data_IF_949339147494
#
_entry.id   IF_949339147494
#
_cell.length_a   1.000
_cell.length_b   1.000
_cell.length_c   1.000
_cell.angle_alpha   90.00
_cell.angle_beta   90.00
_cell.angle_gamma   90.00
#
_symmetry.space_group_name_H-M   'P 1'
#
loop_
_entity.id
_entity.type
_entity.pdbx_description
1 polymer ?
#
# COMPACT_ATOMS: atom_id res chain seq x y z
N UNK A 1 24.56 -2.38 6.45
CA UNK A 1 23.83 -3.39 7.58
C UNK A 1 23.83 -2.61 8.51
N UNK A 2 24.29 -2.16 9.22
CA UNK A 2 24.03 -1.45 10.61
C UNK A 2 23.70 -0.91 10.90
N UNK A 3 22.90 0.39 10.19
CA UNK A 3 21.24 1.06 10.33
C UNK A 3 20.68 0.86 10.74
N UNK A 4 19.92 -0.16 10.21
CA UNK A 4 18.74 -0.83 10.08
C UNK A 4 18.31 -1.36 11.57
N UNK A 5 19.22 -2.05 12.40
CA UNK A 5 19.30 -1.97 13.67
C UNK A 5 18.48 -1.52 14.43
N UNK A 6 19.17 0.01 14.41
CA UNK A 6 18.62 0.99 15.22
C UNK A 6 17.45 1.39 15.48
N UNK A 7 16.71 1.56 13.89
CA UNK A 7 15.00 1.80 13.56
C UNK A 7 14.06 0.62 14.30
N UNK A 8 14.51 -0.14 14.72
CA UNK A 8 14.04 -1.52 14.84
C UNK A 8 13.81 -1.30 16.69
N UNK A 9 14.87 -0.79 17.14
CA UNK A 9 14.97 -1.29 18.50
C UNK A 9 14.46 0.30 19.33
N UNK A 10 14.41 1.23 18.33
CA UNK A 10 13.43 2.58 18.99
C UNK A 10 11.50 2.24 18.85
N UNK A 11 11.25 1.60 18.24
CA UNK A 11 9.88 0.73 18.35
C UNK A 11 9.75 0.08 19.41
N UNK A 12 10.64 -0.83 19.69
CA UNK A 12 10.52 -1.62 21.00
C UNK A 12 10.59 -0.84 22.05
N UNK A 13 11.29 0.62 22.32
CA UNK A 13 11.18 0.98 23.41
C UNK A 13 10.43 2.04 23.96
N UNK A 14 8.98 2.60 23.33
CA UNK A 14 7.93 2.91 23.08
C UNK A 14 7.39 1.69 24.51
N UNK A 15 7.27 0.81 24.63
CA UNK A 15 6.46 0.02 25.33
C UNK A 15 6.55 -0.39 27.22
N UNK A 16 8.15 -0.14 27.22
CA UNK A 16 8.24 0.31 28.67
C UNK A 16 7.94 1.54 30.07
N UNK A 17 7.09 2.30 29.53
CA UNK A 17 6.76 3.75 29.91
C UNK A 17 5.61 3.20 30.52
N UNK A 18 4.58 2.71 30.31
CA UNK A 18 2.98 2.57 30.78
C UNK A 18 3.08 1.43 31.68
N UNK A 19 3.84 1.73 32.86
CA UNK A 19 3.85 0.40 33.72
C UNK A 19 3.64 1.35 35.12
N UNK A 20 3.03 2.13 35.51
CA UNK A 20 3.18 2.16 37.14
C UNK A 20 2.24 1.24 37.70
N UNK A 21 3.45 0.77 39.32
CA UNK A 21 2.63 0.44 39.94
C UNK A 21 1.38 0.63 40.55
N UNK A 22 0.17 0.01 40.21
CA UNK A 22 -1.30 0.68 40.72
C UNK A 22 -1.19 -0.03 41.92
N UNK A 23 -1.02 0.65 43.22
CA UNK A 23 -1.07 0.38 44.27
C UNK A 23 -2.78 -0.37 44.76
N UNK A 24 -2.74 -1.26 44.94
CA UNK A 24 -3.96 -2.02 44.99
C UNK A 24 -4.87 -1.93 46.54
N UNK A 25 -4.32 -1.28 47.29
CA UNK A 25 -4.80 -1.16 49.11
C UNK A 25 -5.88 -0.25 49.32
N UNK A 26 -6.32 0.62 48.10
CA UNK A 26 -7.22 1.22 48.88
C UNK A 26 -8.96 1.62 48.11
N UNK A 27 -10.02 0.75 48.07
CA UNK A 27 -10.60 1.16 47.20
C UNK A 27 -11.47 -0.04 47.36
N UNK A 28 -11.86 -0.42 48.66
CA UNK A 28 -13.37 -0.88 49.18
C UNK A 28 -14.43 0.35 49.48
N UNK A 29 -14.71 0.65 48.34
CA UNK A 29 -15.85 1.89 48.15
C UNK A 29 -16.81 1.14 47.26
N UNK A 30 -18.12 0.84 47.63
CA UNK A 30 -19.24 0.51 46.72
C UNK A 30 -19.17 1.82 46.09
N UNK A 31 -19.01 1.92 44.48
CA UNK A 31 -19.89 2.24 43.22
C UNK A 31 -20.04 1.22 42.98
N UNK A 32 -21.17 0.80 42.47
CA UNK A 32 -21.79 -0.04 41.21
C UNK A 32 -21.44 1.00 40.22
N UNK A 33 -20.23 0.88 39.37
CA UNK A 33 -20.27 1.63 37.90
C UNK A 33 -21.06 1.01 37.13
N UNK A 34 -21.83 1.39 36.96
CA UNK A 34 -22.80 1.32 36.41
C UNK A 34 -22.16 1.03 34.52
N UNK A 35 -22.04 0.52 34.17
CA UNK A 35 -20.99 0.20 32.85
C UNK A 35 -21.53 1.15 31.64
N UNK A 36 -21.69 2.37 31.37
CA UNK A 36 -22.78 2.41 30.80
C UNK A 36 -22.00 2.12 29.54
N UNK A 37 -22.36 0.91 28.89
CA UNK A 37 -22.07 0.24 27.58
C UNK A 37 -22.24 1.49 26.10
N UNK A 38 -21.16 2.38 26.32
CA UNK A 38 -21.11 2.95 25.00
C UNK A 38 -21.72 2.61 24.01
N UNK A 39 -22.62 2.65 23.93
CA UNK A 39 -23.14 1.99 22.44
C UNK A 39 -22.20 2.59 21.20
N UNK A 40 -21.17 2.57 20.96
CA UNK A 40 -20.51 2.91 20.06
C UNK A 40 -20.40 2.66 18.55
N UNK A 41 -21.37 3.64 18.01
CA UNK A 41 -21.89 3.05 16.76
C UNK A 41 -21.11 3.04 15.73
N UNK A 42 -21.05 1.46 14.84
CA UNK A 42 -20.42 1.42 13.89
C UNK A 42 -19.81 1.94 13.10
N UNK A 43 -18.85 2.59 12.68
CA UNK A 43 -18.63 3.91 11.40
C UNK A 43 -18.58 2.41 10.19
N UNK A 44 -19.54 2.69 9.17
CA UNK A 44 -19.36 1.69 8.36
C UNK A 44 -18.36 2.17 6.84
N UNK A 45 -18.21 3.33 6.50
CA UNK A 45 -17.82 3.91 5.74
C UNK A 45 -16.27 4.51 5.92
N UNK A 46 -15.36 3.93 5.63
CA UNK A 46 -13.99 5.06 5.70
C UNK A 46 -13.28 5.17 4.26
N UNK A 47 -13.30 6.71 4.24
CA UNK A 47 -11.96 7.05 3.32
C UNK A 47 -10.89 7.73 3.75
N UNK A 48 -9.82 7.65 2.86
CA UNK A 48 -8.16 8.39 3.67
C UNK A 48 -7.29 8.25 2.16
N UNK A 49 -6.09 8.77 2.83
CA UNK A 49 -4.93 8.54 2.04
C UNK A 49 -4.01 7.12 2.70
N UNK A 50 -3.57 6.40 1.74
CA UNK A 50 -2.37 5.98 2.11
C UNK A 50 -1.01 6.06 1.22
N UNK A 51 0.00 5.62 1.65
CA UNK A 51 1.58 5.89 1.08
C UNK A 51 2.50 4.90 1.01
N UNK A 52 3.28 4.41 0.20
CA UNK A 52 3.82 2.86 0.48
C UNK A 52 3.80 2.35 -0.77
N UNK A 53 4.53 1.28 -0.89
CA UNK A 53 5.04 0.35 -2.26
C UNK A 53 3.69 -0.57 -2.24
N UNK A 54 3.25 -0.75 -3.47
CA UNK A 54 3.72 -0.11 -4.73
C UNK A 54 3.09 1.81 -4.99
N UNK A 55 1.85 1.75 -4.49
CA UNK A 55 0.77 2.46 -4.83
C UNK A 55 2.00 4.18 -4.45
N UNK A 56 2.59 4.33 -3.82
CA UNK A 56 3.09 5.43 -3.71
C UNK A 56 2.28 6.48 -2.74
N UNK A 57 1.26 7.39 -3.52
CA UNK A 57 0.53 8.02 -2.76
C UNK A 57 -0.67 8.00 -3.26
N UNK A 58 -1.95 7.05 -2.61
CA UNK A 58 -2.74 6.99 -3.19
C UNK A 58 -4.42 7.10 -2.28
N UNK A 59 -5.73 7.36 -2.74
CA UNK A 59 -6.77 7.39 -1.85
C UNK A 59 -7.39 5.69 -1.69
N UNK A 60 -7.75 5.77 -0.50
CA UNK A 60 -8.49 4.35 -0.25
C UNK A 60 -10.25 4.48 0.14
N UNK A 61 -10.70 3.55 -0.25
CA UNK A 61 -12.23 3.83 0.13
C UNK A 61 -12.20 2.47 0.96
N UNK A 62 -12.94 1.88 1.93
CA UNK A 62 -13.97 0.95 2.87
C UNK A 62 -14.78 0.96 3.71
N UNK A 63 -15.66 -0.20 2.85
CA UNK A 63 -16.89 -0.29 3.81
C UNK A 63 -17.15 -1.61 4.38
N UNK A 64 -17.61 -1.27 5.58
CA UNK A 64 -17.81 -2.19 6.51
C UNK A 64 -19.31 -3.18 6.48
N UNK A 65 -19.49 -4.05 6.24
CA UNK A 65 -20.66 -5.26 5.90
C UNK A 65 -21.16 -5.57 6.87
N UNK A 66 -22.45 -5.56 7.37
CA UNK A 66 -23.53 -5.88 8.41
C UNK A 66 -23.46 -6.91 8.48
N UNK A 67 -22.39 -8.03 8.55
CA UNK A 67 -22.66 -9.52 7.83
C UNK A 67 -21.32 -9.71 8.74
N UNK A 68 -21.05 -11.13 9.47
CA UNK A 68 -20.15 -11.92 10.08
C UNK A 68 -19.61 -11.23 11.43
N UNK A 69 -20.61 -10.21 12.26
CA UNK A 69 -20.57 -9.20 13.32
C UNK A 69 -19.63 -8.48 12.78
N UNK A 70 -19.75 -7.59 11.71
CA UNK A 70 -18.92 -6.56 11.47
C UNK A 70 -18.13 -6.55 10.62
N UNK A 71 -17.38 -7.33 10.58
CA UNK A 71 -15.75 -8.10 10.20
C UNK A 71 -15.15 -7.96 8.67
N UNK A 72 -16.43 -8.23 7.68
CA UNK A 72 -15.81 -8.15 6.53
C UNK A 72 -16.06 -6.74 5.94
N UNK A 73 -14.61 -6.12 5.02
CA UNK A 73 -15.13 -4.65 4.68
C UNK A 73 -14.24 -5.22 3.21
N UNK A 74 -15.49 -4.70 2.10
CA UNK A 74 -14.78 -4.79 0.76
C UNK A 74 -14.02 -3.55 0.84
N UNK A 75 -12.92 -3.09 0.27
CA UNK A 75 -12.19 -1.65 0.04
C UNK A 75 -11.93 -1.40 -1.40
N UNK A 76 -11.72 -0.29 -1.89
CA UNK A 76 -11.09 0.08 -3.04
C UNK A 76 -10.06 1.19 -2.88
N UNK A 77 -8.55 0.82 -3.52
CA UNK A 77 -6.89 1.57 -3.76
C UNK A 77 -7.12 1.69 -4.91
N UNK A 78 -6.82 3.31 -4.74
CA UNK A 78 -6.26 3.84 -6.49
C UNK A 78 -5.15 5.00 -6.18
N UNK A 79 -4.32 4.75 -6.87
CA UNK A 79 -3.16 6.09 -7.06
C UNK A 79 -2.97 6.24 -8.31
N UNK A 80 -2.43 7.26 -8.61
CA UNK A 80 -1.95 7.74 -10.11
C UNK A 80 -1.17 8.74 -9.66
N UNK A 81 0.40 8.87 -10.53
CA UNK A 81 1.46 10.10 -10.50
C UNK A 81 2.14 9.44 -11.29
N UNK A 82 2.32 11.07 -11.51
CA UNK A 82 3.15 11.64 -13.00
C UNK A 82 4.47 12.46 -12.75
N UNK A 83 5.70 11.93 -12.62
CA UNK A 83 6.84 12.45 -12.53
C UNK A 83 7.46 12.26 -13.73
N UNK A 84 7.99 14.51 -13.84
CA UNK A 84 8.64 14.57 -15.55
C UNK A 84 10.20 14.95 -14.38
N UNK A 85 11.16 14.49 -14.92
CA UNK A 85 12.67 14.70 -14.95
C UNK A 85 13.16 14.76 -16.25
N UNK A 86 13.68 15.92 -16.42
CA UNK A 86 14.38 16.66 -17.61
C UNK A 86 14.09 16.07 -18.68
N UNK A 87 14.44 14.55 -19.37
CA UNK A 87 14.20 13.88 -20.31
C UNK A 87 13.28 12.52 -20.22
N UNK A 88 12.81 12.46 -18.85
CA UNK A 88 12.36 11.12 -18.88
C UNK A 88 10.72 11.39 -18.02
N UNK A 89 9.55 11.31 -18.80
CA UNK A 89 8.10 11.32 -17.98
C UNK A 89 8.18 9.51 -17.40
N UNK A 90 7.82 9.69 -16.21
CA UNK A 90 7.15 8.28 -15.67
C UNK A 90 5.81 8.32 -15.24
N UNK A 91 5.11 7.87 -15.93
CA UNK A 91 3.64 7.44 -15.61
C UNK A 91 3.25 6.04 -14.94
N UNK A 92 3.00 6.71 -13.48
CA UNK A 92 2.34 5.36 -12.87
C UNK A 92 1.11 5.14 -12.30
N UNK A 93 0.43 3.96 -12.06
CA UNK A 93 -0.74 3.79 -12.15
C UNK A 93 -0.57 2.55 -11.06
N UNK A 94 -1.75 2.55 -10.31
CA UNK A 94 -2.05 1.55 -9.33
C UNK A 94 -3.11 1.53 -8.99
N UNK A 95 -3.51 0.32 -8.97
CA UNK A 95 -5.18 0.26 -8.53
C UNK A 95 -5.72 -1.32 -7.63
N UNK A 96 -6.30 -1.50 -7.10
CA UNK A 96 -6.28 -2.66 -5.92
C UNK A 96 -7.85 -2.38 -5.37
N UNK A 97 -8.61 -3.71 -5.26
CA UNK A 97 -9.85 -3.76 -5.26
C UNK A 97 -9.62 -5.52 -4.06
N UNK A 98 -10.55 -5.36 -3.00
CA UNK A 98 -10.38 -6.89 -2.47
C UNK A 98 -11.13 -6.32 -1.06
N UNK A 99 -11.06 -7.46 -0.04
CA UNK A 99 -12.10 -7.61 1.01
C UNK A 99 -11.25 -8.18 2.25
N UNK A 100 -11.33 -7.62 3.55
CA UNK A 100 -10.53 -7.56 4.61
C UNK A 100 -11.94 -8.18 5.39
N UNK A 101 -10.70 -9.38 6.32
CA UNK A 101 -11.82 -9.81 7.40
C UNK A 101 -11.14 -9.25 8.64
N UNK A 102 -11.77 -8.39 9.58
CA UNK A 102 -11.01 -8.30 11.23
C UNK A 102 -11.07 -9.50 11.76
N UNK A 103 -10.62 -9.54 12.78
CA UNK A 103 -10.31 -10.32 13.96
C UNK A 103 -11.38 -9.76 14.71
N UNK A 104 -11.06 -8.31 15.15
CA UNK A 104 -11.82 -7.49 15.76
C UNK A 104 -13.09 -7.47 15.23
N UNK A 105 -14.41 -6.71 16.33
CA UNK A 105 -15.54 -6.52 15.98
C UNK A 105 -15.54 -4.91 15.09
N UNK A 106 -16.54 -4.24 14.38
CA UNK A 106 -16.58 -2.71 14.13
C UNK A 106 -15.80 -2.35 12.93
N UNK A 107 -15.08 -3.10 11.91
CA UNK A 107 -14.14 -3.18 11.10
C UNK A 107 -12.56 -2.20 11.52
N UNK A 108 -12.23 -2.32 12.66
CA UNK A 108 -10.94 -2.39 13.57
C UNK A 108 -10.64 -3.54 13.72
N UNK A 109 -8.52 -2.95 14.45
CA UNK A 109 -8.52 -4.15 14.64
C UNK A 109 -7.55 -4.54 13.60
N UNK A 110 -6.99 -5.46 14.07
CA UNK A 110 -5.84 -6.87 13.20
C UNK A 110 -7.24 -7.11 11.87
N UNK A 111 -6.47 -7.72 10.59
CA UNK A 111 -6.98 -7.66 9.75
C UNK A 111 -6.53 -8.87 8.71
N UNK A 112 -6.87 -9.61 8.20
CA UNK A 112 -6.18 -10.21 6.54
C UNK A 112 -6.89 -9.44 5.73
N UNK A 113 -6.41 -9.26 4.35
CA UNK A 113 -6.84 -9.20 3.48
C UNK A 113 -6.52 -9.91 2.04
N UNK A 114 -7.56 -10.22 1.61
CA UNK A 114 -7.12 -10.77 0.02
C UNK A 114 -8.02 -9.79 -0.98
N UNK A 115 -7.24 -9.62 -2.16
CA UNK A 115 -7.61 -8.89 -3.21
C UNK A 115 -6.85 -9.02 -4.38
N UNK A 116 -7.10 -7.99 -5.43
CA UNK A 116 -6.58 -8.05 -6.85
C UNK A 116 -5.96 -6.89 -6.98
N UNK A 117 -4.81 -6.76 -7.47
CA UNK A 117 -4.46 -5.26 -8.03
C UNK A 117 -3.81 -5.44 -9.81
N UNK A 118 -4.07 -4.21 -9.84
CA UNK A 118 -2.95 -3.89 -11.43
C UNK A 118 -2.25 -2.55 -11.21
N UNK A 119 -0.78 -3.07 -11.66
CA UNK A 119 -0.15 -1.70 -11.71
C UNK A 119 0.58 -1.69 -12.99
N UNK A 120 0.20 -0.39 -13.86
CA UNK A 120 0.66 0.02 -14.74
C UNK A 120 2.16 1.07 -14.99
N UNK A 121 2.64 1.07 -15.41
CA UNK A 121 3.96 2.05 -15.31
C UNK A 121 4.61 1.83 -17.19
N UNK A 122 4.76 3.35 -17.63
CA UNK A 122 4.79 4.09 -18.57
C UNK A 122 6.00 4.78 -18.48
N UNK A 123 6.98 4.72 -18.72
CA UNK A 123 8.43 5.44 -19.37
C UNK A 123 8.92 5.50 -20.53
N UNK A 124 8.55 7.26 -20.87
CA UNK A 124 8.79 8.22 -21.62
C UNK A 124 9.92 8.36 -21.59
N UNK A 125 10.97 7.99 -22.32
CA UNK A 125 12.22 9.01 -22.67
C UNK A 125 12.53 9.95 -23.93
N UNK A 126 12.65 11.38 -23.83
CA UNK A 126 13.08 12.17 -24.92
C UNK A 126 14.63 12.46 -25.21
N UNK A 127 14.96 12.63 -26.28
CA UNK A 127 16.20 13.37 -26.53
C UNK A 127 17.23 12.00 -26.44
N UNK A 128 16.82 10.87 -26.93
CA UNK A 128 17.21 9.50 -26.72
C UNK A 128 18.48 9.10 -28.09
N UNK A 129 20.37 8.86 -28.11
CA UNK A 129 21.01 9.14 -28.29
C UNK A 129 20.65 7.39 -29.10
N UNK A 130 20.56 7.54 -30.65
CA UNK A 130 20.34 6.86 -31.20
C UNK A 130 21.97 6.34 -32.14
N UNK A 131 21.69 4.90 -32.67
CA UNK A 131 22.87 4.60 -33.56
C UNK A 131 22.91 5.74 -35.03
N UNK A 132 24.33 6.13 -35.35
CA UNK A 132 24.45 7.12 -36.25
C UNK A 132 24.35 8.39 -35.73
N UNK A 133 24.27 8.36 -34.43
CA UNK A 133 24.28 9.84 -34.11
C UNK A 133 22.96 10.67 -34.38
N UNK A 134 21.65 9.56 -34.55
CA UNK A 134 20.33 10.03 -34.54
C UNK A 134 19.95 10.89 -33.28
N UNK A 135 18.72 11.54 -32.91
CA UNK A 135 17.85 11.45 -31.60
C UNK A 135 16.72 11.07 -31.84
N UNK A 136 16.06 10.50 -31.04
CA UNK A 136 14.17 9.65 -31.02
C UNK A 136 14.33 10.12 -29.74
N UNK A 137 12.66 9.52 -29.72
CA UNK A 137 11.80 9.72 -28.72
C UNK A 137 11.48 8.08 -28.05
N UNK A 138 11.29 7.17 -27.06
CA UNK A 138 11.38 5.77 -26.70
C UNK A 138 10.28 5.76 -25.61
N UNK A 139 9.84 4.90 -25.53
CA UNK A 139 8.85 4.06 -24.56
C UNK A 139 8.85 2.52 -23.58
N UNK A 140 8.88 2.54 -22.52
CA UNK A 140 8.67 1.06 -21.89
C UNK A 140 6.93 1.58 -21.17
N UNK A 141 6.70 0.57 -21.50
CA UNK A 141 5.05 -0.05 -20.99
C UNK A 141 5.64 -1.56 -20.02
N UNK A 142 5.18 -1.04 -18.96
CA UNK A 142 5.23 -2.39 -17.93
C UNK A 142 3.69 -1.99 -17.23
N UNK A 143 2.95 -3.74 -17.37
CA UNK A 143 1.55 -4.10 -16.46
C UNK A 143 1.68 -5.60 -16.42
N UNK A 144 1.54 -5.40 -15.10
CA UNK A 144 1.29 -6.28 -13.99
C UNK A 144 -0.01 -6.42 -12.87
N UNK A 145 -0.57 -7.68 -13.24
CA UNK A 145 -1.57 -8.34 -12.51
C UNK A 145 -1.16 -8.92 -11.32
N UNK A 146 -1.93 -8.78 -10.17
CA UNK A 146 -0.90 -9.43 -9.08
C UNK A 146 -2.61 -9.91 -8.05
N UNK A 147 -2.63 -11.14 -7.39
CA UNK A 147 -3.34 -11.31 -6.50
C UNK A 147 -2.40 -11.08 -5.18
N UNK A 148 -3.40 -10.67 -4.48
CA UNK A 148 -2.92 -9.91 -3.29
C UNK A 148 -3.25 -10.82 -2.00
N UNK A 149 -2.43 -11.03 -0.85
CA UNK A 149 -2.27 -11.60 0.89
C UNK A 149 -1.74 -9.82 1.38
N UNK A 150 -2.52 -9.68 1.93
CA UNK A 150 -2.18 -9.02 3.18
C UNK A 150 -2.43 -8.83 4.41
N UNK A 151 -1.67 -8.65 5.79
CA UNK A 151 -2.15 -8.36 6.89
C UNK A 151 -1.99 -6.66 7.35
N UNK A 152 -2.77 -6.40 7.79
CA UNK A 152 -2.67 -4.82 8.91
C UNK A 152 -3.50 -5.10 9.94
N UNK A 153 -2.85 -3.57 10.52
CA UNK A 153 -3.57 -3.48 11.45
C UNK A 153 -4.75 -1.94 11.21
N UNK A 154 -6.07 -1.25 11.76
CA UNK A 154 -6.43 -0.30 11.86
C UNK A 154 -6.93 -0.04 12.88
N UNK A 155 -6.84 1.41 13.78
CA UNK A 155 -7.30 1.91 14.54
C UNK A 155 -8.70 2.30 14.58
N UNK A 156 -9.81 2.60 15.68
CA UNK A 156 -11.04 2.89 16.01
C UNK A 156 -11.01 4.05 15.79
N UNK A 157 -12.55 4.41 15.62
CA UNK A 157 -12.53 6.11 15.84
C UNK A 157 -12.80 6.92 14.33
N UNK A 158 -13.41 8.03 14.28
CA UNK A 158 -13.33 9.09 13.51
C UNK A 158 -12.70 9.62 12.65
N UNK A 159 -11.43 9.38 13.13
CA UNK A 159 -10.17 9.36 12.41
C UNK A 159 -9.43 7.70 12.71
N UNK A 160 -8.88 7.42 11.30
CA UNK A 160 -7.96 6.30 11.51
C UNK A 160 -6.57 6.32 10.87
N UNK A 161 -5.90 5.29 11.59
CA UNK A 161 -4.59 4.98 10.96
C UNK A 161 -4.71 3.60 10.45
N UNK A 162 -4.12 3.15 9.53
CA UNK A 162 -4.08 1.81 8.67
C UNK A 162 -2.29 2.08 8.74
N UNK A 163 -2.11 0.47 9.00
CA UNK A 163 -0.87 -0.33 8.43
C UNK A 163 -1.26 -1.26 7.92
N UNK A 164 -0.50 -1.98 6.50
CA UNK A 164 -0.88 -2.79 5.63
C UNK A 164 0.43 -3.32 5.34
N UNK A 165 0.71 -4.74 5.25
CA UNK A 165 2.02 -5.27 4.74
C UNK A 165 1.33 -6.54 4.09
N UNK A 166 1.64 -7.43 2.95
CA UNK A 166 1.47 -8.21 2.11
C UNK A 166 2.22 -8.26 1.05
N UNK A 167 2.01 -9.31 0.16
CA UNK A 167 2.25 -9.79 -0.99
C UNK A 167 1.86 -9.93 -2.39
N UNK A 168 1.66 -9.10 -3.45
CA UNK A 168 1.22 -9.58 -4.45
C UNK A 168 1.93 -10.90 -5.68
N UNK A 169 0.73 -12.00 -5.39
CA UNK A 169 1.19 -13.11 -6.46
C UNK A 169 1.11 -12.70 -7.66
N UNK A 170 2.17 -12.69 -8.88
CA UNK A 170 1.62 -12.67 -10.22
C UNK A 170 2.93 -12.51 -10.92
N UNK A 171 2.25 -12.79 -12.31
CA UNK A 171 3.75 -12.63 -13.33
C UNK A 171 4.13 -11.05 -13.89
N UNK A 172 5.41 -10.91 -12.72
CA UNK A 172 6.13 -10.41 -13.46
C UNK A 172 6.93 -10.36 -14.92
N UNK A 173 6.84 -9.83 -15.79
CA UNK A 173 8.31 -9.71 -16.65
C UNK A 173 9.27 -9.48 -16.26
N UNK A 174 10.05 -10.52 -16.66
CA UNK A 174 12.28 -10.70 -16.83
C UNK A 174 12.48 -9.81 -17.11
N UNK A 175 11.86 -9.37 -18.64
CA UNK A 175 12.21 -8.28 -19.47
C UNK A 175 11.56 -7.46 -19.77
N UNK A 176 11.76 -6.08 -20.23
CA UNK A 176 11.30 -5.15 -20.80
C UNK A 176 11.43 -5.08 -22.41
N UNK A 177 9.92 -4.50 -22.69
CA UNK A 177 10.74 -3.91 -24.17
C UNK A 177 10.85 -2.76 -24.59
N UNK A 178 11.84 -2.88 -25.01
CA UNK A 178 12.03 -0.97 -25.27
C UNK A 178 11.89 -0.88 -26.24
N UNK A 179 11.71 0.49 -27.00
CA UNK A 179 10.51 0.53 -28.05
C UNK A 179 11.27 2.33 -28.65
N UNK A 180 12.12 2.69 -29.27
CA UNK A 180 12.58 4.12 -29.61
C UNK A 180 12.51 4.08 -31.13
N UNK A 181 12.00 5.36 -31.44
CA UNK A 181 11.54 5.88 -32.99
C UNK A 181 12.35 7.22 -33.15
N UNK A 182 13.56 7.22 -33.87
CA UNK A 182 14.46 8.23 -34.76
C UNK A 182 13.74 9.52 -35.35
N UNK A 183 13.84 10.49 -35.29
CA UNK A 183 13.67 11.76 -35.81
C UNK A 183 13.02 11.45 -37.02
N UNK A 184 14.16 10.62 -37.83
CA UNK A 184 13.82 10.01 -39.31
C UNK A 184 12.75 8.67 -39.74
N UNK A 185 11.98 8.35 -38.33
CA UNK A 185 10.67 7.67 -38.67
C UNK A 185 11.40 6.37 -38.49
N UNK A 186 11.80 5.95 -37.99
CA UNK A 186 12.76 4.53 -37.70
C UNK A 186 12.79 4.17 -36.60
N UNK A 187 11.99 3.03 -36.60
CA UNK A 187 11.97 2.49 -35.39
C UNK A 187 12.92 1.23 -34.81
N UNK A 188 13.68 1.11 -33.53
CA UNK A 188 14.33 0.37 -33.30
C UNK A 188 13.60 -0.24 -31.92
N UNK A 189 13.70 -1.83 -31.45
CA UNK A 189 13.27 -2.21 -30.46
C UNK A 189 14.40 -3.30 -30.32
N UNK A 190 14.75 -3.20 -28.71
CA UNK A 190 15.70 -3.96 -28.00
C UNK A 190 14.55 -4.34 -26.59
N UNK A 191 15.47 -5.70 -26.39
CA UNK A 191 15.00 -5.71 -24.52
C UNK A 191 16.32 -5.98 -24.07
N UNK A 192 15.24 -5.76 -22.69
CA UNK A 192 16.24 -5.45 -21.47
C UNK A 192 15.74 -5.89 -20.23
N UNK A 193 17.04 -6.59 -19.62
CA UNK A 193 16.55 -7.10 -18.30
C UNK A 193 16.08 -6.25 -16.98
N UNK A 194 14.90 -6.53 -16.49
CA UNK A 194 14.35 -5.35 -15.36
C UNK A 194 15.86 -5.56 -14.16
N UNK A 195 15.85 -4.52 -13.92
CA UNK A 195 16.82 -4.08 -13.10
C UNK A 195 16.34 -4.54 -11.43
N UNK A 196 17.52 -5.10 -10.78
CA UNK A 196 17.15 -5.73 -9.48
C UNK A 196 16.38 -4.50 -8.23
N UNK A 197 14.89 -4.57 -8.18
CA UNK A 197 14.24 -3.83 -7.50
C UNK A 197 13.91 -4.29 -6.36
N UNK A 198 14.17 -3.69 -4.74
CA UNK A 198 13.54 -3.85 -3.79
C UNK A 198 12.61 -4.01 -4.11
N UNK A 199 11.70 -5.66 -3.23
CA UNK A 199 10.45 -5.61 -3.24
C UNK A 199 9.79 -5.98 -4.74
N UNK A 200 10.38 -6.56 -5.02
CA UNK A 200 9.53 -6.75 -6.97
C UNK A 200 10.77 -8.33 -7.40
N UNK A 201 9.90 -8.95 -7.54
CA UNK A 201 10.88 -10.55 -7.97
C UNK A 201 10.10 -10.95 -9.20
N UNK A 202 11.03 -10.00 -10.17
CA UNK A 202 10.57 -11.21 -12.23
C UNK A 202 10.38 -12.33 -11.86
N UNK A 203 8.63 -12.62 -12.29
CA UNK A 203 8.54 -14.00 -12.38
C UNK A 203 7.59 -14.48 -11.34
N UNK A 204 7.77 -13.58 -9.85
CA UNK A 204 7.38 -14.07 -9.03
C UNK A 204 6.01 -13.07 -8.47
N UNK A 205 6.53 -11.74 -7.79
CA UNK A 205 5.37 -10.95 -6.80
C UNK A 205 5.97 -9.39 -6.93
N UNK A 206 5.42 -8.82 -6.00
CA UNK A 206 5.56 -7.69 -5.49
C UNK A 206 5.01 -7.74 -4.23
N UNK A 207 6.35 -6.99 -3.03
CA UNK A 207 6.07 -6.42 -1.28
C UNK A 207 5.21 -5.15 -1.88
N UNK A 208 4.17 -5.51 -0.92
CA UNK A 208 3.07 -4.83 -0.43
C UNK A 208 3.32 -3.88 0.77
N UNK A 209 3.87 -2.50 1.11
CA UNK A 209 3.72 -2.11 2.17
C UNK A 209 2.80 -0.60 2.39
N UNK A 210 1.81 -0.35 3.18
CA UNK A 210 1.42 0.50 3.29
C UNK A 210 1.09 1.31 4.55
N UNK A 211 1.19 2.77 4.52
CA UNK A 211 0.56 2.89 5.97
C UNK A 211 -0.75 4.41 5.69
N UNK A 212 -1.55 4.33 6.22
CA UNK A 212 -3.10 4.88 5.70
C UNK A 212 -3.16 5.66 6.84
N UNK A 213 -4.30 6.91 6.85
CA UNK A 213 -5.05 7.69 7.53
C UNK A 213 -6.18 7.77 6.70
N UNK A 214 -7.28 8.54 7.30
CA UNK A 214 -8.41 9.15 6.78
C UNK A 214 -9.73 8.78 7.99
N UNK A 215 -11.03 9.42 7.63
CA UNK A 215 -12.01 9.33 8.28
C UNK A 215 -12.77 8.48 7.97
N UNK A 216 -13.79 7.91 9.51
CA UNK A 216 -14.56 7.02 9.34
C UNK A 216 -15.93 7.85 9.23
N UNK A 217 -17.11 7.34 9.27
CA UNK A 217 -18.30 7.73 9.08
C UNK A 217 -19.21 6.38 9.44
#
# INVERSE_FOLDING_TARGET
>A
MKKITCIFCLFLSINLIAQDPINFDELESNQVIDSIEVNESIKRISVGLKIGIPNIVGGAVEGVLPIFGNRIAPYFNLSSFDLDVENVTAKLAYTEFGSKLYFGNKGKGFFVGVGSSKFASTLDFKDLSLDFGETGTGSVDLDVNTFIIKLGAKTGGRIYFNFELGYGIGSIPEELKFTATSTTGRTESTTEDIPNIPGVNPGGGILIGNVGFGISF
#
